data_IF_262284873527
#
_entry.id   IF_262284873527
#
_cell.length_a   1.000
_cell.length_b   1.000
_cell.length_c   1.000
_cell.angle_alpha   90.00
_cell.angle_beta   90.00
_cell.angle_gamma   90.00
#
_symmetry.space_group_name_H-M   'P 1'
#
loop_
_entity.id
_entity.type
_entity.pdbx_description
1 polymer ?
#
# COMPACT_ATOMS: atom_id res chain seq x y z
N UNK A 1 -13.94 -8.40 -2.02
CA UNK A 1 -14.99 -8.51 -1.12
C UNK A 1 -14.93 -6.98 0.04
N UNK A 2 -16.17 -6.43 -0.29
CA UNK A 2 -16.46 -5.16 0.53
C UNK A 2 -17.81 -5.08 1.42
N UNK A 3 -18.41 -6.14 1.35
CA UNK A 3 -19.32 -6.53 2.12
C UNK A 3 -19.45 -8.06 1.91
N UNK A 4 -20.62 -8.49 2.82
CA UNK A 4 -20.71 -10.07 2.72
C UNK A 4 -21.34 -10.84 1.53
N UNK A 5 -22.01 -9.87 0.95
CA UNK A 5 -22.34 -10.32 -0.36
C UNK A 5 -22.22 -9.88 -1.33
N UNK A 6 -20.96 -8.49 -1.26
CA UNK A 6 -20.56 -7.55 -2.28
C UNK A 6 -19.08 -7.48 -2.29
N UNK A 7 -19.01 -7.58 -4.00
CA UNK A 7 -17.79 -6.81 -3.95
C UNK A 7 -17.58 -5.98 -5.30
N UNK A 8 -16.54 -5.31 -5.12
CA UNK A 8 -16.03 -3.97 -5.70
C UNK A 8 -15.40 -4.85 -7.44
N UNK A 9 -15.57 -3.69 -8.19
CA UNK A 9 -14.29 -3.97 -9.48
C UNK A 9 -14.50 -2.58 -10.28
N UNK A 10 -13.34 -3.12 -11.78
CA UNK A 10 -14.06 -1.96 -12.75
C UNK A 10 -14.89 -2.11 -13.57
N UNK A 11 -15.50 -1.15 -13.67
CA UNK A 11 -16.79 -1.40 -14.85
C UNK A 11 -16.11 -1.97 -16.26
N UNK A 12 -15.22 -1.78 -16.35
CA UNK A 12 -13.96 -1.71 -17.77
C UNK A 12 -14.13 -3.14 -17.79
N UNK A 13 -14.31 -4.16 -16.87
CA UNK A 13 -14.07 -5.63 -16.66
C UNK A 13 -15.30 -6.13 -17.01
N UNK A 14 -16.52 -5.37 -17.65
CA UNK A 14 -17.19 -6.20 -18.43
C UNK A 14 -17.79 -7.19 -17.75
N UNK A 15 -18.15 -7.10 -16.02
CA UNK A 15 -18.66 -8.20 -15.75
C UNK A 15 -20.29 -8.13 -15.70
N UNK A 16 -21.36 -9.80 -15.79
CA UNK A 16 -22.01 -9.62 -15.83
C UNK A 16 -22.83 -10.76 -14.71
N UNK A 17 -24.07 -10.33 -14.72
CA UNK A 17 -25.22 -11.89 -13.58
C UNK A 17 -24.63 -12.81 -14.01
N UNK A 18 -24.23 -13.66 -13.15
CA UNK A 18 -23.81 -15.34 -13.47
C UNK A 18 -22.36 -15.40 -13.55
N UNK A 19 -21.27 -14.44 -13.67
CA UNK A 19 -20.00 -13.84 -12.89
C UNK A 19 -19.83 -14.71 -11.99
N UNK A 20 -18.79 -15.53 -11.55
CA UNK A 20 -18.94 -16.15 -10.23
C UNK A 20 -17.46 -15.31 -10.02
N UNK A 21 -17.87 -15.12 -8.41
CA UNK A 21 -16.38 -14.67 -7.52
C UNK A 21 -15.96 -15.91 -6.64
N UNK A 22 -14.68 -16.30 -7.02
CA UNK A 22 -14.04 -17.02 -6.46
C UNK A 22 -13.01 -17.42 -5.23
N UNK A 23 -12.54 -17.83 -4.56
CA UNK A 23 -11.85 -17.75 -3.22
C UNK A 23 -11.04 -19.03 -3.52
N UNK A 24 -9.92 -19.25 -3.42
CA UNK A 24 -8.69 -20.46 -3.40
C UNK A 24 -9.44 -21.27 -1.99
N UNK A 25 -10.04 -22.68 -1.99
CA UNK A 25 -10.05 -23.59 -1.40
C UNK A 25 -8.65 -23.81 -0.01
N UNK A 26 -7.62 -23.41 -0.52
CA UNK A 26 -6.25 -23.25 0.09
C UNK A 26 -5.43 -22.93 -0.88
N UNK A 27 -4.87 -21.67 -0.24
CA UNK A 27 -3.15 -20.75 -0.94
C UNK A 27 -2.34 -21.76 -1.12
N UNK A 28 -2.19 -22.80 -0.56
CA UNK A 28 -0.59 -23.51 -0.78
C UNK A 28 -1.21 -24.80 -1.67
N UNK A 29 -2.51 -24.62 -2.23
CA UNK A 29 -2.73 -25.68 -2.92
C UNK A 29 -3.63 -25.62 -4.05
N UNK A 30 -3.25 -25.26 -5.09
CA UNK A 30 -3.66 -24.33 -6.38
C UNK A 30 -4.59 -25.16 -6.95
N UNK A 31 -4.15 -26.53 -6.90
CA UNK A 31 -5.10 -27.60 -7.20
C UNK A 31 -6.46 -27.89 -6.66
N UNK A 32 -6.58 -27.11 -5.39
CA UNK A 32 -8.06 -27.71 -4.58
C UNK A 32 -8.82 -26.67 -5.29
N UNK A 33 -10.41 -27.01 -5.72
CA UNK A 33 -11.35 -26.27 -6.48
C UNK A 33 -11.64 -25.15 -5.73
N UNK A 34 -11.95 -24.12 -6.36
CA UNK A 34 -11.95 -23.16 -5.64
C UNK A 34 -13.35 -23.18 -5.39
N UNK A 35 -13.80 -21.94 -4.23
CA UNK A 35 -15.03 -22.09 -3.61
C UNK A 35 -15.74 -20.60 -4.25
N UNK A 36 -16.68 -20.97 -4.86
CA UNK A 36 -17.24 -19.77 -5.95
C UNK A 36 -18.57 -19.47 -4.91
N UNK A 37 -19.35 -18.49 -5.59
CA UNK A 37 -20.41 -17.86 -5.39
C UNK A 37 -20.43 -16.78 -6.35
N UNK A 38 -21.85 -17.43 -7.40
CA UNK A 38 -22.37 -16.18 -8.64
C UNK A 38 -23.05 -14.94 -7.86
N UNK A 39 -22.62 -14.20 -8.98
CA UNK A 39 -23.33 -12.56 -9.05
C UNK A 39 -24.29 -12.71 -9.42
N UNK A 40 -25.60 -12.54 -8.66
CA UNK A 40 -27.16 -12.30 -9.25
C UNK A 40 -27.02 -11.11 -9.48
N UNK A 41 -26.48 -9.97 -9.51
CA UNK A 41 -26.57 -8.76 -10.22
C UNK A 41 -25.27 -7.80 -10.46
N UNK A 42 -25.04 -6.95 -11.20
CA UNK A 42 -24.51 -6.15 -11.48
C UNK A 42 -24.53 -4.94 -11.64
N UNK A 43 -23.73 -3.63 -10.94
CA UNK A 43 -24.42 -2.20 -11.05
C UNK A 43 -23.19 -2.02 -11.48
N UNK A 44 -23.20 -1.11 -12.73
CA UNK A 44 -22.17 -0.06 -12.99
C UNK A 44 -22.65 1.50 -12.25
N UNK A 45 -21.30 1.57 -11.64
CA UNK A 45 -21.05 3.58 -11.58
C UNK A 45 -21.02 4.18 -12.92
N UNK A 46 -22.15 5.37 -12.77
CA UNK A 46 -22.34 6.02 -13.79
C UNK A 46 -21.68 7.37 -14.01
N UNK A 47 -20.72 7.40 -13.05
CA UNK A 47 -19.73 8.58 -12.75
C UNK A 47 -18.28 7.84 -12.85
N UNK A 48 -17.99 6.58 -12.77
CA UNK A 48 -16.63 6.52 -13.15
C UNK A 48 -16.41 4.65 -13.12
N UNK A 49 -15.18 4.26 -13.62
CA UNK A 49 -14.81 3.42 -13.64
C UNK A 49 -15.10 2.59 -12.72
N UNK A 50 -16.54 2.12 -11.89
CA UNK A 50 -16.52 1.20 -10.60
C UNK A 50 -17.72 0.26 -10.97
N UNK A 51 -17.49 -0.98 -10.03
CA UNK A 51 -18.71 -2.04 -10.53
C UNK A 51 -19.39 -2.17 -9.63
N UNK A 52 -20.39 -2.87 -9.61
CA UNK A 52 -20.72 -3.66 -7.71
C UNK A 52 -21.36 -5.07 -8.30
N UNK A 53 -21.06 -5.95 -7.77
CA UNK A 53 -21.34 -7.51 -7.68
C UNK A 53 -21.82 -7.77 -6.73
N UNK A 54 -23.59 -8.27 -7.08
CA UNK A 54 -24.47 -8.71 -5.57
C UNK A 54 -24.17 -10.46 -6.14
N UNK A 55 -23.81 -10.87 -4.70
CA UNK A 55 -23.44 -12.63 -4.66
C UNK A 55 -24.66 -13.14 -4.40
N UNK A 56 -25.11 -14.30 -4.89
CA UNK A 56 -26.06 -15.04 -4.80
C UNK A 56 -26.34 -15.16 -2.74
N UNK A 57 -25.27 -15.48 -2.30
CA UNK A 57 -25.48 -15.59 -0.74
C UNK A 57 -24.15 -14.95 -0.20
N UNK A 58 -23.83 -14.91 1.15
CA UNK A 58 -22.60 -14.23 1.91
C UNK A 58 -21.25 -15.27 1.61
N UNK A 59 -20.75 -14.58 0.80
CA UNK A 59 -19.24 -15.21 0.60
C UNK A 59 -19.05 -15.61 1.86
N UNK A 60 -18.85 -15.15 2.95
CA UNK A 60 -18.47 -15.97 4.41
C UNK A 60 -19.17 -17.40 4.85
N UNK A 61 -20.70 -17.01 4.27
CA UNK A 61 -21.12 -19.15 4.48
C UNK A 61 -20.54 -20.17 3.59
N UNK A 62 -19.56 -19.71 2.48
CA UNK A 62 -18.95 -20.27 1.66
C UNK A 62 -17.43 -20.91 2.20
N UNK A 63 -16.72 -19.36 2.66
CA UNK A 63 -15.47 -19.58 3.33
C UNK A 63 -15.45 -18.39 4.34
N UNK A 64 -15.63 -18.94 5.38
CA UNK A 64 -16.21 -18.40 6.85
C UNK A 64 -14.32 -17.57 7.13
N UNK A 65 -13.45 -18.15 6.66
CA UNK A 65 -12.16 -17.54 6.88
C UNK A 65 -11.64 -16.11 5.91
N UNK A 66 -13.00 -15.70 4.91
CA UNK A 66 -12.83 -14.72 3.83
C UNK A 66 -13.38 -13.41 4.53
N UNK A 67 -12.98 -12.38 5.18
CA UNK A 67 -13.54 -11.63 5.87
C UNK A 67 -13.16 -10.35 4.45
N UNK A 68 -14.72 -9.53 4.59
CA UNK A 68 -15.20 -7.99 3.84
C UNK A 68 -14.03 -7.58 4.10
N UNK A 69 -13.73 -6.38 3.48
CA UNK A 69 -12.48 -4.83 4.18
C UNK A 69 -13.59 -3.82 3.52
N UNK A 70 -13.65 -3.28 4.73
CA UNK A 70 -14.10 -2.05 4.49
C UNK A 70 -14.14 -1.25 3.77
N UNK A 71 -14.32 -0.11 2.80
CA UNK A 71 -14.22 1.03 1.88
C UNK A 71 -13.11 2.20 2.51
N UNK A 72 -12.51 2.83 1.92
CA UNK A 72 -12.34 4.12 2.58
C UNK A 72 -13.30 5.51 1.67
N UNK A 73 -13.78 5.47 3.22
CA UNK A 73 -15.16 6.64 2.72
C UNK A 73 -14.95 7.73 3.13
N UNK A 74 -13.49 7.63 4.43
CA UNK A 74 -13.44 9.17 4.49
C UNK A 74 -12.13 10.10 2.90
N UNK A 75 -12.50 11.04 2.95
CA UNK A 75 -12.10 11.74 2.07
C UNK A 75 -10.28 11.75 2.16
N UNK A 76 -10.00 11.34 0.89
CA UNK A 76 -8.34 11.11 0.41
C UNK A 76 -7.91 12.87 -0.01
N UNK A 77 -6.92 13.23 0.44
CA UNK A 77 -6.04 14.33 0.17
C UNK A 77 -4.73 14.46 -0.10
N UNK A 78 -3.94 15.25 -0.31
CA UNK A 78 -2.49 15.18 -0.47
C UNK A 78 -2.11 14.83 0.75
N UNK A 79 -2.45 14.85 1.70
CA UNK A 79 -1.77 14.37 2.92
C UNK A 79 -1.00 13.04 2.71
N UNK A 80 -2.20 12.40 2.28
CA UNK A 80 -1.66 10.83 1.78
C UNK A 80 -0.16 10.65 0.71
N UNK A 81 0.06 11.53 -0.11
CA UNK A 81 1.29 11.46 -0.85
C UNK A 81 2.72 11.46 -0.33
N UNK A 82 3.36 10.04 -0.70
CA UNK A 82 4.04 9.77 -0.21
C UNK A 82 4.12 8.63 0.82
N UNK A 83 2.92 8.39 1.51
CA UNK A 83 2.57 7.00 1.92
C UNK A 83 2.65 6.04 1.21
N UNK A 84 2.73 4.58 2.21
CA UNK A 84 2.50 3.15 1.37
C UNK A 84 1.44 3.05 1.05
N UNK A 85 0.75 2.76 -0.39
CA UNK A 85 -0.69 1.72 -0.25
C UNK A 85 -0.20 0.50 -0.93
N UNK A 86 -1.10 -0.72 -0.85
CA UNK A 86 -0.46 -2.25 -0.93
C UNK A 86 -2.03 -2.46 -2.17
N UNK A 87 -1.20 -2.79 -2.92
CA UNK A 87 -2.17 -3.50 -4.15
C UNK A 87 -2.19 -5.18 -4.26
N UNK A 88 -2.89 -5.75 -4.12
CA UNK A 88 -3.39 -7.54 -4.76
C UNK A 88 -4.23 -7.77 -5.69
N UNK A 89 -3.43 -9.02 -6.41
CA UNK A 89 -3.92 -8.97 -7.29
C UNK A 89 -3.71 -10.72 -8.20
N UNK A 90 -3.68 -11.15 -8.87
CA UNK A 90 -3.63 -12.68 -9.49
C UNK A 90 -3.08 -12.65 -10.87
N UNK A 91 -2.52 -11.11 -11.36
CA UNK A 91 -2.26 -10.75 -12.46
C UNK A 91 -0.60 -11.23 -12.99
N UNK A 92 -0.57 -11.34 -14.15
CA UNK A 92 1.11 -11.53 -14.53
C UNK A 92 1.89 -10.81 -13.49
N UNK A 93 2.60 -11.90 -13.37
CA UNK A 93 4.36 -11.73 -12.39
C UNK A 93 5.54 -12.02 -14.16
N UNK A 94 6.52 -11.47 -13.41
CA UNK A 94 7.91 -11.32 -14.39
C UNK A 94 7.31 -12.19 -15.66
N UNK A 95 8.05 -13.19 -14.95
CA UNK A 95 8.15 -14.41 -15.91
C UNK A 95 6.91 -15.02 -16.53
N UNK A 96 5.76 -14.08 -16.41
CA UNK A 96 4.40 -14.58 -17.60
C UNK A 96 3.70 -15.58 -17.05
N UNK A 97 3.75 -16.00 -15.35
CA UNK A 97 2.88 -16.79 -14.58
C UNK A 97 1.67 -16.20 -14.34
N UNK A 98 0.92 -16.62 -13.61
CA UNK A 98 -0.71 -16.51 -13.35
C UNK A 98 -1.45 -16.83 -12.37
N UNK A 99 -2.00 -16.93 -11.41
CA UNK A 99 -2.54 -17.53 -10.84
C UNK A 99 -2.78 -17.72 -9.58
N UNK A 100 -1.60 -16.60 -8.50
CA UNK A 100 -0.79 -16.99 -6.95
C UNK A 100 -1.34 -15.54 -6.76
N UNK A 101 -1.65 -15.44 -5.90
CA UNK A 101 -2.24 -13.65 -4.77
C UNK A 101 -1.15 -13.74 -4.91
N UNK A 102 -0.67 -12.17 -5.23
CA UNK A 102 0.67 -11.45 -5.25
C UNK A 102 0.32 -10.23 -4.36
N UNK A 103 1.04 -9.91 -3.61
CA UNK A 103 0.84 -7.86 -2.78
C UNK A 103 2.38 -7.17 -3.80
N UNK A 104 1.82 -5.55 -4.10
CA UNK A 104 2.92 -5.22 -3.91
C UNK A 104 3.03 -3.88 -3.27
N UNK A 105 3.77 -3.61 -2.54
CA UNK A 105 3.27 -2.21 -1.53
C UNK A 105 4.26 -1.10 -2.49
N UNK A 106 3.51 0.14 -2.47
CA UNK A 106 3.87 1.09 -3.57
C UNK A 106 3.45 2.73 -2.92
N UNK A 107 4.62 3.02 -3.25
CA UNK A 107 3.81 4.61 -3.01
C UNK A 107 3.05 5.23 -3.29
N UNK A 108 2.35 6.25 -2.74
CA UNK A 108 1.25 7.16 -3.23
C UNK A 108 1.80 8.01 -3.70
N UNK A 109 1.85 8.09 -5.28
CA UNK A 109 2.51 9.21 -6.60
C UNK A 109 1.08 10.30 -5.93
N UNK A 110 0.36 10.00 -6.37
CA UNK A 110 -0.91 11.06 -6.76
C UNK A 110 -2.50 10.76 -6.04
N UNK A 111 -2.80 11.93 -5.10
CA UNK A 111 -4.41 11.72 -4.89
C UNK A 111 -4.80 12.93 -5.60
N UNK A 112 -5.71 12.25 -6.82
CA UNK A 112 -6.26 13.10 -7.74
C UNK A 112 -7.80 12.75 -7.97
N UNK A 113 -8.73 13.37 -8.39
CA UNK A 113 -9.87 13.15 -9.25
C UNK A 113 -9.96 12.72 -10.61
N UNK A 114 -10.67 11.20 -10.40
CA UNK A 114 -11.63 10.69 -9.60
C UNK A 114 -9.96 9.42 -8.76
N UNK A 115 -8.69 9.58 -9.42
CA UNK A 115 -7.97 8.65 -9.43
C UNK A 115 -6.85 8.97 -8.22
N UNK A 116 -6.91 7.21 -7.38
CA UNK A 116 -5.45 7.33 -6.01
C UNK A 116 -4.64 6.32 -7.32
N UNK A 117 -3.45 7.10 -7.36
CA UNK A 117 -2.29 6.73 -8.13
C UNK A 117 -1.02 6.87 -7.31
N UNK A 118 -0.78 5.04 -7.41
CA UNK A 118 0.72 4.38 -6.69
C UNK A 118 1.68 4.64 -7.79
N UNK A 119 2.64 4.09 -7.33
CA UNK A 119 4.32 4.38 -8.10
C UNK A 119 4.68 2.71 -7.81
N UNK A 120 5.24 1.93 -8.44
CA UNK A 120 5.99 1.07 -8.91
C UNK A 120 7.54 1.22 -8.75
N UNK A 121 7.98 2.79 -9.34
CA UNK A 121 9.17 3.03 -9.46
C UNK A 121 9.99 2.19 -10.25
N UNK A 122 9.75 1.63 -11.50
CA UNK A 122 10.00 0.56 -11.97
C UNK A 122 10.35 -0.67 -11.38
N UNK A 123 10.16 -1.03 -10.15
CA UNK A 123 10.41 -1.61 -9.55
C UNK A 123 9.42 -3.37 -9.78
N UNK A 124 8.08 -2.91 -9.13
CA UNK A 124 7.55 -3.51 -8.77
C UNK A 124 5.76 -2.84 -9.37
N UNK A 125 4.81 -3.67 -9.46
CA UNK A 125 3.48 -3.38 -9.97
C UNK A 125 2.27 -4.01 -10.20
N UNK A 126 0.94 -3.48 -10.46
CA UNK A 126 0.04 -4.78 -10.63
C UNK A 126 0.33 -4.83 -12.37
N UNK A 127 -0.19 -5.95 -12.62
CA UNK A 127 0.18 -6.32 -14.22
C UNK A 127 -1.52 -7.17 -15.01
N UNK A 128 -1.24 -7.00 -16.43
CA UNK A 128 -2.20 -7.66 -16.55
C UNK A 128 -3.01 -8.68 -16.26
N UNK A 129 -4.02 -8.73 -16.07
CA UNK A 129 -4.90 -9.40 -15.24
C UNK A 129 -5.22 -9.10 -13.51
N UNK A 130 -5.05 -8.07 -13.40
CA UNK A 130 -5.51 -7.19 -12.00
C UNK A 130 -6.44 -6.24 -12.06
N UNK A 131 -6.46 -6.07 -13.52
CA UNK A 131 -7.94 -5.53 -13.60
C UNK A 131 -8.99 -5.18 -12.66
N UNK A 132 -9.41 -4.05 -11.84
CA UNK A 132 -10.32 -4.35 -11.05
C UNK A 132 -10.14 -4.30 -9.97
N UNK A 133 -8.81 -4.77 -9.75
CA UNK A 133 -8.36 -5.61 -8.29
C UNK A 133 -8.02 -4.33 -6.97
N UNK A 134 -8.14 -4.60 -6.33
CA UNK A 134 -8.15 -3.69 -4.69
C UNK A 134 -7.03 -2.82 -4.81
N UNK A 135 -6.64 -1.48 -4.05
CA UNK A 135 -5.55 -1.02 -3.26
C UNK A 135 -6.40 -0.80 -2.10
N UNK A 136 -5.28 -1.12 -1.20
CA UNK A 136 -5.35 -0.71 0.29
C UNK A 136 -4.72 -0.07 0.98
N UNK A 137 -5.45 1.07 1.99
CA UNK A 137 -4.71 1.97 2.17
C UNK A 137 -4.61 1.34 4.05
N UNK A 138 -3.44 1.68 4.80
CA UNK A 138 -4.01 1.74 6.24
C UNK A 138 -4.87 3.05 6.88
N UNK A 139 -6.20 3.19 6.87
CA UNK A 139 -6.42 4.41 7.81
C UNK A 139 -5.69 5.14 8.79
N UNK A 140 -5.98 6.61 9.12
CA UNK A 140 -5.72 7.11 10.45
C UNK A 140 -6.10 6.25 11.73
N UNK A 141 -7.19 5.12 11.77
CA UNK A 141 -6.98 4.75 12.64
C UNK A 141 -6.45 3.49 12.83
N UNK A 142 -5.45 2.70 11.87
CA UNK A 142 -5.06 1.78 11.59
C UNK A 142 -5.82 0.37 11.23
N UNK A 143 -7.06 1.11 10.83
CA UNK A 143 -7.53 0.06 9.64
C UNK A 143 -7.13 -0.22 8.55
N UNK A 144 -7.04 -1.27 7.63
CA UNK A 144 -7.18 -1.35 6.54
C UNK A 144 -8.06 -1.23 5.61
N UNK A 145 -8.36 -0.40 4.67
CA UNK A 145 -9.36 -0.12 3.74
C UNK A 145 -9.33 -0.03 2.12
N UNK A 146 -10.08 -0.56 1.56
CA UNK A 146 -10.29 -0.90 -0.20
C UNK A 146 -10.34 0.71 -0.29
N UNK A 147 -9.23 1.39 -0.93
CA UNK A 147 -9.16 3.01 -1.15
C UNK A 147 -9.53 2.86 -2.41
N UNK A 148 -9.53 1.57 -3.68
CA UNK A 148 -9.95 1.95 -5.04
C UNK A 148 -9.74 0.82 -5.60
N UNK A 149 -10.32 0.81 -6.51
CA UNK A 149 -10.39 -0.76 -7.94
C UNK A 149 -9.16 0.11 -8.85
N UNK A 150 -8.62 -1.06 -9.55
CA UNK A 150 -7.55 -0.55 -10.64
C UNK A 150 -8.55 -0.36 -11.86
N UNK A 151 -8.35 0.48 -12.13
CA UNK A 151 -9.05 0.97 -13.58
C UNK A 151 -8.20 0.98 -14.72
N UNK A 152 -6.29 1.34 -14.35
CA UNK A 152 -5.77 1.56 -15.77
C UNK A 152 -4.56 1.42 -15.10
N UNK A 153 -3.43 0.67 -15.39
CA UNK A 153 -2.41 0.58 -15.19
C UNK A 153 -1.24 1.02 -16.39
N UNK A 154 0.12 0.93 -15.87
CA UNK A 154 1.28 1.10 -16.93
C UNK A 154 1.81 0.20 -17.57
N UNK A 155 1.74 -0.29 -18.79
CA UNK A 155 1.68 -1.44 -19.49
C UNK A 155 3.47 -1.93 -19.31
N UNK A 156 3.66 -1.32 -18.30
CA UNK A 156 5.46 -2.17 -17.77
C UNK A 156 4.67 -2.66 -16.87
N UNK A 157 3.80 -2.86 -16.24
CA UNK A 157 3.29 -3.39 -14.68
C UNK A 157 4.19 -2.99 -13.92
N UNK A 158 5.26 -1.82 -13.66
CA UNK A 158 6.19 -1.37 -12.94
C UNK A 158 5.91 -0.23 -13.11
N UNK A 159 5.01 0.53 -13.20
CA UNK A 159 5.21 2.27 -13.30
C UNK A 159 4.10 2.60 -12.47
N UNK A 160 3.38 3.88 -13.00
CA UNK A 160 1.65 4.36 -12.33
C UNK A 160 0.98 3.44 -13.04
N UNK A 161 -0.06 3.26 -11.77
CA UNK A 161 -1.10 2.45 -11.12
C UNK A 161 -2.30 3.18 -11.01
N UNK A 162 -3.26 3.65 -11.33
CA UNK A 162 -4.37 4.38 -10.88
C UNK A 162 -6.11 3.61 -11.09
N UNK A 163 -5.82 3.80 -9.45
CA UNK A 163 -7.46 3.44 -8.93
C UNK A 163 -8.46 4.10 -8.67
N UNK A 164 -9.31 3.64 -9.35
CA UNK A 164 -10.84 4.81 -9.10
C UNK A 164 -11.46 4.30 -7.48
N UNK A 165 -11.07 6.32 -7.03
CA UNK A 165 -11.33 5.95 -5.43
C UNK A 165 -12.42 6.05 -4.84
N UNK A 166 -12.82 5.60 -3.84
CA UNK A 166 -13.81 4.75 -3.06
C UNK A 166 -14.47 5.98 -2.25
N UNK A 167 -13.39 6.80 -1.40
CA UNK A 167 -13.89 7.75 -1.01
C UNK A 167 -14.74 9.19 -1.73
N UNK A 168 -14.88 8.98 -2.88
CA UNK A 168 -15.47 9.95 -3.66
C UNK A 168 -16.84 9.30 -4.46
N UNK A 169 -16.79 7.86 -3.82
CA UNK A 169 -18.11 7.14 -4.78
C UNK A 169 -19.02 6.69 -3.32
N UNK A 170 -18.29 6.59 -2.11
CA UNK A 170 -18.80 6.02 -1.02
C UNK A 170 -20.29 6.01 -0.88
N UNK A 171 -20.99 7.61 -0.90
CA UNK A 171 -22.75 7.40 -0.93
C UNK A 171 -23.03 6.35 -1.91
N UNK A 172 -22.76 6.31 -3.18
CA UNK A 172 -22.87 5.24 -4.44
C UNK A 172 -22.60 3.83 -3.54
N UNK A 173 -21.73 3.38 -3.22
CA UNK A 173 -21.21 2.18 -2.67
C UNK A 173 -21.98 1.44 -1.53
N UNK A 174 -22.01 2.60 -0.66
CA UNK A 174 -23.06 2.41 0.70
C UNK A 174 -24.54 2.19 0.52
N UNK A 175 -25.17 2.85 -0.23
CA UNK A 175 -26.65 3.21 -1.23
C UNK A 175 -26.79 1.43 -1.36
N UNK A 176 -26.33 0.76 -1.56
CA UNK A 176 -26.16 -0.72 -2.17
C UNK A 176 -26.05 -1.98 -1.28
N UNK A 177 -24.86 -1.38 -0.54
CA UNK A 177 -24.20 -2.55 0.33
C UNK A 177 -24.38 -2.23 1.67
N UNK A 178 -24.98 -0.80 2.38
CA UNK A 178 -24.93 -0.13 3.59
C UNK A 178 -22.92 -0.02 3.84
N UNK A 179 -23.31 0.52 5.34
CA UNK A 179 -22.21 1.02 5.46
C UNK A 179 -21.07 -0.13 5.61
N UNK A 180 -19.94 -0.04 5.24
CA UNK A 180 -19.07 -0.90 5.08
C UNK A 180 -17.96 -0.66 6.42
N UNK A 181 -17.76 -0.02 7.46
CA UNK A 181 -17.49 0.61 8.41
C UNK A 181 -17.35 -0.16 9.61
N UNK A 182 -16.65 0.03 10.56
CA UNK A 182 -16.51 -0.66 11.79
C UNK A 182 -17.90 -1.56 12.77
N UNK A 183 -18.77 -1.37 11.62
CA UNK A 183 -20.14 -2.48 12.51
C UNK A 183 -19.73 -3.50 12.06
N UNK A 184 -19.27 -3.92 10.69
CA UNK A 184 -19.35 -5.21 9.87
C UNK A 184 -18.04 -5.78 9.58
N UNK A 185 -17.22 -5.53 10.29
CA UNK A 185 -15.67 -6.05 9.70
C UNK A 185 -15.46 -6.79 11.16
N UNK A 186 -15.34 -8.25 11.21
CA UNK A 186 -15.29 -8.98 12.48
C UNK A 186 -13.54 -8.81 12.62
N UNK A 187 -13.06 -9.30 13.59
CA UNK A 187 -11.78 -9.80 13.77
C UNK A 187 -10.81 -9.37 13.00
N UNK A 188 -10.30 -8.20 12.62
CA UNK A 188 -8.97 -8.33 11.67
C UNK A 188 -7.71 -9.45 11.95
N UNK A 189 -6.84 -10.09 11.11
CA UNK A 189 -5.84 -10.66 11.13
C UNK A 189 -4.30 -9.56 11.31
N UNK A 190 -3.46 -10.21 11.47
CA UNK A 190 -2.39 -9.22 12.33
C UNK A 190 -1.34 -8.81 11.00
N UNK A 191 -1.56 -9.37 9.91
CA UNK A 191 -0.38 -9.17 8.85
C UNK A 191 0.67 -9.13 8.99
N UNK A 192 1.69 -8.05 8.87
CA UNK A 192 2.97 -8.55 9.07
C UNK A 192 3.28 -7.93 10.68
N UNK A 193 2.18 -7.34 11.33
CA UNK A 193 2.39 -6.81 12.65
C UNK A 193 2.36 -8.20 13.68
N UNK A 194 3.46 -7.96 14.83
CA UNK A 194 4.07 -8.76 15.56
C UNK A 194 3.32 -8.71 17.21
N UNK A 195 3.77 -9.70 17.82
CA UNK A 195 2.76 -9.19 19.49
C UNK A 195 3.65 -7.84 19.57
N UNK A 196 4.38 -7.56 19.26
CA UNK A 196 5.61 -6.10 19.79
C UNK A 196 5.14 -4.81 18.91
N UNK A 197 4.58 -5.19 17.90
CA UNK A 197 3.77 -3.90 17.59
C UNK A 197 4.56 -2.94 16.84
N UNK A 198 4.06 -1.90 16.44
CA UNK A 198 4.62 -0.45 15.94
C UNK A 198 3.96 0.78 16.01
N UNK A 199 3.94 1.76 16.23
CA UNK A 199 3.66 3.16 16.32
C UNK A 199 3.99 3.57 14.69
N UNK A 200 2.27 4.26 14.49
CA UNK A 200 2.47 5.07 13.33
C UNK A 200 1.40 6.24 13.43
N UNK A 201 2.47 6.87 13.73
CA UNK A 201 1.85 8.16 13.91
C UNK A 201 1.45 8.50 15.81
N UNK A 202 0.15 8.85 15.47
CA UNK A 202 -0.77 8.30 17.16
C UNK A 202 -1.32 7.61 16.95
N UNK A 203 -0.80 6.20 16.50
CA UNK A 203 -1.47 4.89 16.49
C UNK A 203 -0.41 4.05 16.88
N UNK A 204 -1.23 2.90 18.06
CA UNK A 204 -0.31 1.81 18.40
C UNK A 204 -1.23 0.87 18.11
N UNK A 205 -0.20 -0.43 17.06
CA UNK A 205 -1.19 -1.32 16.52
C UNK A 205 0.48 -2.55 16.90
N UNK A 206 -0.51 -3.57 17.55
CA UNK A 206 0.12 -5.12 17.86
C UNK A 206 -0.79 -6.29 17.55
N UNK A 207 0.10 -7.60 17.17
CA UNK A 207 -1.09 -8.55 17.38
C UNK A 207 -1.51 -9.26 18.42
N UNK A 208 -2.40 -9.63 18.75
CA UNK A 208 -2.84 -9.86 20.06
C UNK A 208 -3.97 -10.89 19.59
N UNK A 209 -3.22 -12.42 20.12
CA UNK A 209 -4.14 -13.85 20.06
C UNK A 209 -4.34 -14.15 18.32
N UNK A 210 -3.56 -13.15 17.29
CA UNK A 210 -3.73 -13.24 15.90
C UNK A 210 -4.75 -12.61 15.43
N UNK A 211 -5.77 -11.65 16.33
CA UNK A 211 -6.04 -10.53 15.91
C UNK A 211 -5.20 -9.36 15.82
N UNK A 212 -5.27 -8.25 15.39
CA UNK A 212 -4.78 -6.95 15.14
C UNK A 212 -5.71 -6.00 16.12
N UNK A 213 -4.59 -6.07 16.91
CA UNK A 213 -4.97 -4.77 18.15
C UNK A 213 -4.80 -3.40 17.93
N UNK A 214 -5.55 -2.71 18.03
CA UNK A 214 -4.87 -1.21 17.55
C UNK A 214 -5.52 -0.49 19.13
N UNK A 215 -4.90 0.92 19.01
CA UNK A 215 -5.36 2.23 20.37
C UNK A 215 -4.95 3.46 19.19
N UNK A 216 -5.89 4.41 19.36
CA UNK A 216 -5.11 5.71 19.02
C UNK A 216 -4.59 6.74 20.39
N UNK A 217 -3.27 6.71 20.27
CA UNK A 217 -2.69 7.31 21.30
C UNK A 217 -2.69 9.05 20.93
N UNK A 218 -2.27 9.43 22.32
CA UNK A 218 -2.11 10.83 23.10
C UNK A 218 -0.35 10.79 22.61
N UNK A 219 0.47 9.90 22.84
CA UNK A 219 2.23 9.27 22.70
C UNK A 219 1.63 8.15 22.40
N UNK A 220 2.01 7.56 21.39
CA UNK A 220 2.44 6.42 20.71
C UNK A 220 3.89 6.25 21.32
N UNK A 221 4.57 5.00 21.65
CA UNK A 221 6.03 4.81 22.14
C UNK A 221 6.08 3.33 22.41
N UNK A 222 7.21 3.21 23.11
CA UNK A 222 7.82 1.95 23.61
C UNK A 222 6.95 1.69 25.55
N UNK A 223 6.61 0.60 25.41
CA UNK A 223 5.87 0.02 26.88
C UNK A 223 6.69 -1.23 27.52
N UNK A 224 7.72 -0.96 28.21
CA UNK A 224 8.19 -1.81 29.21
C UNK A 224 7.58 -2.92 29.84
N UNK A 225 5.96 -2.17 30.40
CA UNK A 225 5.05 -3.26 30.62
C UNK A 225 4.71 -4.39 29.38
N UNK A 226 4.37 -4.03 28.65
CA UNK A 226 3.87 -4.93 27.21
C UNK A 226 5.00 -5.63 26.71
N UNK A 227 6.48 -4.52 26.72
CA UNK A 227 7.34 -5.48 25.80
C UNK A 227 7.39 -5.15 24.42
N UNK A 228 6.39 -3.62 24.31
CA UNK A 228 6.17 -3.38 22.55
C UNK A 228 5.48 -2.01 22.81
N UNK A 229 5.46 -1.78 21.44
CA UNK A 229 4.63 -0.58 21.32
C UNK A 229 3.57 -0.40 21.77
N UNK A 230 2.62 0.87 22.28
CA UNK A 230 1.68 1.28 23.21
C UNK A 230 1.43 2.34 23.13
N UNK A 231 0.08 2.95 23.46
CA UNK A 231 -0.42 4.25 23.94
C UNK A 231 0.49 3.89 24.94
N UNK A 232 1.05 5.24 25.34
CA UNK A 232 1.84 5.69 26.74
C UNK A 232 1.06 6.95 27.80
N UNK A 233 1.04 6.73 28.77
CA UNK A 233 0.76 8.17 29.47
C UNK A 233 2.55 8.50 29.91
N UNK A 234 2.84 9.31 28.86
CA UNK A 234 4.09 10.16 29.12
C UNK A 234 4.86 10.29 27.88
N UNK A 235 6.12 10.81 28.32
CA UNK A 235 7.29 10.78 27.21
C UNK A 235 7.50 8.98 26.39
N UNK A 236 7.55 9.27 24.86
CA UNK A 236 8.12 8.36 24.14
C UNK A 236 9.62 8.59 24.84
N UNK A 237 10.33 7.18 25.27
CA UNK A 237 11.55 6.48 25.12
C UNK A 237 12.35 6.41 23.50
N UNK A 238 11.82 6.27 22.53
CA UNK A 238 12.12 6.28 21.89
C UNK A 238 12.19 7.08 20.30
N UNK A 239 11.57 8.36 20.79
CA UNK A 239 11.46 9.69 20.35
C UNK A 239 11.05 9.55 18.80
N UNK A 240 9.59 8.62 18.59
CA UNK A 240 9.04 8.48 17.70
C UNK A 240 9.55 7.70 16.76
N UNK A 241 10.38 7.13 17.17
CA UNK A 241 10.84 5.98 15.96
C UNK A 241 10.25 4.68 16.36
N UNK A 242 10.30 3.53 15.26
CA UNK A 242 9.97 2.36 16.06
C UNK A 242 11.04 1.46 15.80
N UNK A 243 11.02 0.04 15.57
CA UNK A 243 11.78 -0.91 14.93
C UNK A 243 12.16 -0.62 14.02
N UNK A 244 11.43 0.06 12.85
CA UNK A 244 12.10 0.08 11.37
C UNK A 244 12.49 1.36 11.12
N UNK A 245 12.72 2.35 11.91
CA UNK A 245 13.60 3.50 12.24
C UNK A 245 12.90 3.88 11.23
N UNK A 246 13.83 5.23 10.82
CA UNK A 246 14.41 6.17 9.84
C UNK A 246 15.56 6.75 9.82
N UNK A 247 15.90 7.61 8.57
CA UNK A 247 17.10 8.29 7.78
C UNK A 247 16.52 9.87 8.50
N UNK A 248 17.36 10.71 9.28
CA UNK A 248 17.66 11.70 9.46
C UNK A 248 19.10 12.30 9.01
N UNK A 249 18.96 12.54 7.69
CA UNK A 249 20.23 12.72 6.69
C UNK A 249 20.79 11.57 6.79
N UNK A 250 22.17 11.85 7.03
CA UNK A 250 23.33 10.73 7.01
C UNK A 250 23.12 9.77 8.59
N UNK A 251 22.15 10.02 9.20
CA UNK A 251 21.63 9.26 10.47
C UNK A 251 20.67 8.63 10.32
N UNK A 252 21.04 7.14 10.65
CA UNK A 252 19.76 5.80 11.05
C UNK A 252 19.90 5.92 12.66
N UNK A 253 18.30 6.18 13.15
CA UNK A 253 17.45 6.14 13.94
C UNK A 253 16.74 5.12 14.38
N UNK A 254 16.61 4.77 15.24
CA UNK A 254 15.48 3.16 15.30
C UNK A 254 15.62 3.09 17.00
N UNK A 255 14.19 2.26 17.39
CA UNK A 255 13.71 1.89 18.59
C UNK A 255 14.39 0.69 18.96
N UNK A 256 15.34 0.06 19.89
CA UNK A 256 15.57 -1.39 19.89
C UNK A 256 15.07 -1.67 21.52
N UNK A 257 14.05 -1.99 21.75
CA UNK A 257 13.60 -2.54 22.78
C UNK A 257 13.71 -1.52 24.10
N UNK A 258 12.92 -0.35 23.70
CA UNK A 258 12.58 0.96 24.44
C UNK A 258 13.87 1.74 24.22
N UNK A 259 15.51 1.55 23.61
CA UNK A 259 16.08 2.16 23.84
C UNK A 259 16.34 2.82 22.55
N UNK A 260 16.28 4.52 22.19
CA UNK A 260 16.42 5.12 20.90
C UNK A 260 18.17 4.89 20.58
N UNK A 261 18.26 4.45 19.32
CA UNK A 261 19.41 4.19 18.87
C UNK A 261 19.89 5.03 18.11
N UNK A 262 21.03 5.17 17.62
CA UNK A 262 21.24 6.12 16.38
C UNK A 262 22.82 5.59 16.02
N UNK A 263 22.58 5.69 14.55
CA UNK A 263 24.26 5.31 13.82
C UNK A 263 24.54 6.41 12.69
N UNK A 264 25.53 7.34 13.14
CA UNK A 264 26.12 7.88 11.81
C UNK A 264 26.73 7.24 10.77
N UNK A 265 25.56 7.24 9.75
CA UNK A 265 27.04 6.83 8.45
C UNK A 265 27.59 7.33 7.73
N UNK A 266 27.30 9.32 7.82
CA UNK A 266 28.14 10.17 7.26
C UNK A 266 29.62 9.87 7.52
N UNK A 267 29.63 9.67 9.03
CA UNK A 267 31.11 9.08 9.76
C UNK A 267 31.71 7.78 9.35
N UNK A 268 31.16 7.27 8.54
CA UNK A 268 31.99 5.61 8.81
C UNK A 268 31.69 5.63 6.92
N UNK A 269 31.69 7.40 5.91
CA UNK A 269 31.60 7.29 4.43
C UNK A 269 30.86 6.48 3.93
N UNK A 270 29.13 5.70 4.97
CA UNK A 270 28.46 5.71 4.54
C UNK A 270 27.10 6.17 4.11
N UNK A 271 26.11 5.89 3.65
CA UNK A 271 24.79 6.63 3.63
C UNK A 271 23.67 5.91 4.28
N UNK A 272 22.68 6.39 4.99
CA UNK A 272 21.52 5.77 5.35
C UNK A 272 20.47 5.69 4.50
N UNK A 273 19.74 4.41 4.72
CA UNK A 273 18.82 3.73 3.46
C UNK A 273 17.91 2.94 4.77
N UNK A 274 16.53 3.12 4.78
CA UNK A 274 15.36 2.20 5.22
C UNK A 274 14.99 1.39 4.41
N UNK A 275 15.29 -0.30 4.71
CA UNK A 275 15.08 -1.47 3.87
C UNK A 275 14.17 -2.19 4.77
N UNK A 276 13.40 -2.69 3.70
CA UNK A 276 12.41 -3.74 3.93
C UNK A 276 12.64 -5.22 4.91
N UNK A 277 12.19 -4.85 6.23
CA UNK A 277 12.07 -6.24 7.41
C UNK A 277 13.63 -5.28 8.04
N UNK A 278 14.78 -5.20 7.45
CA UNK A 278 16.11 -4.54 8.24
C UNK A 278 15.96 -3.42 9.14
N UNK A 279 15.01 -2.27 8.19
CA UNK A 279 14.78 -1.20 9.00
C UNK A 279 15.51 0.09 8.46
N UNK A 280 16.21 1.08 9.44
CA UNK A 280 17.46 2.25 8.88
C UNK A 280 18.59 1.53 9.29
N UNK A 281 19.45 1.79 8.31
CA UNK A 281 20.67 1.04 8.36
C UNK A 281 22.09 1.90 7.94
N UNK A 282 22.98 1.58 7.63
CA UNK A 282 23.92 2.04 6.86
C UNK A 282 24.54 1.41 5.95
N UNK A 283 24.96 1.81 4.70
CA UNK A 283 25.48 1.03 3.03
C UNK A 283 26.21 1.44 3.11
N UNK A 284 27.37 0.91 2.09
CA UNK A 284 28.65 1.39 1.23
C UNK A 284 28.01 1.78 0.06
N UNK A 285 27.26 1.64 -0.64
CA UNK A 285 26.75 2.30 -2.04
C UNK A 285 24.95 2.73 -1.77
N UNK A 286 25.02 4.24 -0.67
CA UNK A 286 23.52 4.45 -0.83
C UNK A 286 23.33 4.99 -2.14
N UNK A 287 23.92 5.00 -3.27
CA UNK A 287 23.73 5.78 -4.45
C UNK A 287 23.48 4.58 -5.62
N UNK A 288 23.66 2.94 -4.90
CA UNK A 288 23.23 2.13 -6.11
C UNK A 288 24.19 2.46 -7.36
N UNK A 289 25.38 2.59 -6.99
CA UNK A 289 26.19 3.54 -8.53
C UNK A 289 25.77 4.56 -9.49
N UNK A 290 25.12 5.34 -8.77
CA UNK A 290 24.80 6.43 -9.30
C UNK A 290 25.64 7.36 -8.95
N UNK A 291 26.36 8.66 -10.17
CA UNK A 291 26.94 9.78 -10.07
C UNK A 291 26.54 10.87 -10.28
N UNK A 292 26.71 11.78 -10.20
CA UNK A 292 25.98 13.20 -10.43
C UNK A 292 25.22 13.47 -11.98
N UNK A 293 25.97 12.60 -12.89
CA UNK A 293 25.33 13.00 -13.86
C UNK A 293 24.09 12.44 -13.95
N UNK A 294 24.07 10.69 -13.36
CA UNK A 294 22.97 10.41 -13.22
C UNK A 294 22.49 9.39 -14.76
N UNK A 295 21.06 9.54 -14.32
CA UNK A 295 20.44 8.74 -15.69
C UNK A 295 18.80 9.13 -15.77
N UNK A 296 18.50 8.80 -17.26
CA UNK A 296 16.86 8.53 -17.00
C UNK A 296 16.53 6.92 -16.19
N UNK A 297 15.42 7.23 -15.73
CA UNK A 297 14.79 5.98 -15.65
C UNK A 297 13.50 6.04 -15.91
N UNK A 298 13.44 5.95 -17.07
CA UNK A 298 11.91 6.65 -18.09
C UNK A 298 11.82 8.10 -18.26
N UNK A 299 10.79 8.98 -17.80
CA UNK A 299 10.96 9.94 -17.32
C UNK A 299 11.04 10.76 -16.61
N UNK A 300 11.73 10.41 -15.29
CA UNK A 300 12.78 10.82 -14.24
C UNK A 300 14.17 10.79 -13.97
N UNK A 301 14.62 11.72 -14.32
CA UNK A 301 16.50 12.15 -13.80
C UNK A 301 16.30 11.53 -12.73
N UNK A 302 17.27 10.68 -12.27
CA UNK A 302 18.02 10.19 -10.74
C UNK A 302 19.25 10.09 -10.99
N UNK A 303 19.69 11.01 -10.18
CA UNK A 303 21.18 11.31 -9.94
C UNK A 303 21.81 11.19 -8.15
N UNK A 304 23.04 11.26 -8.15
CA UNK A 304 23.30 11.24 -6.76
C UNK A 304 24.51 11.88 -7.00
N UNK A 305 24.70 13.20 -5.70
CA UNK A 305 25.88 13.96 -5.48
C UNK A 305 25.82 14.15 -4.53
N UNK A 306 26.79 14.98 -3.78
CA UNK A 306 27.29 15.34 -2.32
C UNK A 306 26.07 15.35 -1.24
N UNK A 307 24.79 15.52 -1.38
CA UNK A 307 23.50 15.95 -0.87
C UNK A 307 22.67 14.42 -0.88
N UNK A 308 23.07 13.47 -1.23
CA UNK A 308 22.49 11.90 -1.76
C UNK A 308 22.29 11.79 -2.66
N UNK A 309 21.22 10.58 -2.92
CA UNK A 309 20.30 10.47 -4.20
C UNK A 309 19.07 11.10 -4.07
N UNK A 310 18.97 11.70 -5.77
CA UNK A 310 17.66 11.81 -5.92
C UNK A 310 16.97 11.95 -7.33
N UNK A 311 15.86 12.30 -7.20
CA UNK A 311 14.92 12.02 -8.05
C UNK A 311 14.45 13.19 -8.85
N UNK A 312 14.53 13.51 -9.90
CA UNK A 312 13.09 14.12 -10.57
C UNK A 312 12.23 13.90 -11.42
N UNK A 313 10.61 13.86 -11.55
CA UNK A 313 9.78 13.44 -12.45
C UNK A 313 10.02 14.67 -13.54
N UNK A 314 10.52 14.52 -14.15
CA UNK A 314 10.04 15.11 -15.92
C UNK A 314 8.72 15.58 -16.77
N UNK A 315 8.02 14.17 -16.44
CA UNK A 315 6.64 14.20 -17.19
C UNK A 315 5.63 15.24 -16.06
N UNK A 316 5.89 15.53 -14.61
CA UNK A 316 5.06 16.32 -14.27
C UNK A 316 5.38 18.00 -15.01
N UNK A 317 6.48 18.05 -15.38
CA UNK A 317 6.93 19.40 -16.22
C UNK A 317 6.35 19.14 -17.61
N UNK A 318 5.71 18.06 -17.95
CA UNK A 318 5.78 18.45 -19.42
C UNK A 318 6.97 18.32 -20.34
N UNK A 319 7.81 17.71 -19.80
CA UNK A 319 9.34 17.57 -20.39
C UNK A 319 9.84 16.24 -20.36
N UNK A 320 10.63 15.70 -20.71
CA UNK A 320 10.90 14.44 -20.86
C UNK A 320 12.41 14.21 -19.79
N UNK A 321 12.92 12.94 -19.54
CA UNK A 321 13.94 13.28 -18.73
C UNK A 321 15.43 12.64 -20.10
N UNK A 322 16.48 13.25 -20.61
CA UNK A 322 17.13 13.54 -21.23
C UNK A 322 18.63 14.07 -20.60
N UNK A 323 20.05 13.67 -21.50
CA UNK A 323 20.85 14.45 -21.38
C UNK A 323 20.76 15.68 -21.72
N UNK A 324 21.12 16.63 -20.86
CA UNK A 324 21.12 17.82 -21.03
C UNK A 324 22.68 18.50 -21.27
N UNK A 325 23.68 18.40 -20.36
CA UNK A 325 24.74 18.70 -20.92
C UNK A 325 25.70 18.24 -19.66
N UNK A 326 27.06 18.00 -20.08
CA UNK A 326 27.84 17.39 -18.90
C UNK A 326 28.20 18.52 -17.45
N UNK A 327 27.44 19.30 -17.10
CA UNK A 327 27.11 20.10 -16.04
C UNK A 327 26.35 20.01 -15.06
N UNK A 328 25.07 19.52 -16.14
CA UNK A 328 23.66 19.02 -15.33
C UNK A 328 23.73 17.87 -15.80
N UNK A 329 24.28 16.93 -16.10
CA UNK A 329 24.06 15.27 -16.32
C UNK A 329 22.29 15.30 -17.03
N UNK A 330 21.75 13.85 -16.73
CA UNK A 330 20.39 13.63 -17.31
C UNK A 330 19.53 14.42 -16.63
N UNK A 331 18.60 15.55 -17.02
CA UNK A 331 17.99 16.15 -16.53
C UNK A 331 16.37 16.22 -17.12
N UNK A 332 15.56 17.05 -16.88
CA UNK A 332 13.91 17.06 -17.79
C UNK A 332 14.43 18.15 -18.62
N UNK A 333 14.17 17.98 -20.00
CA UNK A 333 14.12 19.09 -21.39
C UNK A 333 13.21 18.99 -22.02
#
# INVERSE_FOLDING_TARGET
>A
LIAPTWVLSATHCGHRPGAEFCVPADNDRPDYPNRCVRAIRVVDNPQADQTLLELAQPMTDVAPEVVPVAIQAEPLDRSWVGRTAEAAGYGQVQDGGFNERWFTAEIIARVGEPYLTIDGQGERGVCFGDSGGPVFLLGDDGQVRVAGDLSHGDPSCTGQDNYTRTDLFADWIEGYTGPTGPADVGPQPCGMIDAVGRCDGAVAAWCDDGVLARERCDTCGWSDRAGGFRCLQGNDPCLGYDRAGACDGSVARWCENGVARARDCGACGQGCVVQDGLGAGCTEDPCAGLDYLGRCDGDQAVWCDDQGFHTVDCGDQGASCGYVNDRVGYYCQ
#
